data_IF_306449616871
#
_entry.id   IF_306449616871
#
_cell.length_a   1.000
_cell.length_b   1.000
_cell.length_c   1.000
_cell.angle_alpha   90.00
_cell.angle_beta   90.00
_cell.angle_gamma   90.00
#
_symmetry.space_group_name_H-M   'P 1'
#
loop_
_entity.id
_entity.type
_entity.pdbx_description
1 polymer ?
#
# COMPACT_ATOMS: atom_id res chain seq x y z
N UNK A 1 11.06 -1.40 33.47
CA UNK A 1 10.84 -0.07 33.37
C UNK A 1 11.12 0.21 31.64
N UNK A 2 10.27 0.64 31.03
CA UNK A 2 10.14 1.76 29.61
C UNK A 2 9.56 3.03 29.55
N UNK A 3 10.22 3.68 29.24
CA UNK A 3 9.74 4.83 28.62
C UNK A 3 9.13 4.95 27.48
N UNK A 4 8.04 5.68 27.26
CA UNK A 4 7.25 5.69 25.89
C UNK A 4 7.02 7.48 25.92
N UNK A 5 5.98 7.99 24.84
CA UNK A 5 5.41 8.98 24.64
C UNK A 5 3.95 9.08 24.11
N UNK A 6 3.13 9.67 24.56
CA UNK A 6 1.93 9.84 23.43
C UNK A 6 0.96 10.65 24.12
N UNK A 7 -0.28 10.53 23.61
CA UNK A 7 -1.45 11.66 24.11
C UNK A 7 -1.74 10.74 24.66
N UNK A 8 -3.01 11.19 25.39
CA UNK A 8 -3.94 11.03 26.43
C UNK A 8 -5.17 10.87 24.98
N UNK A 9 -5.93 9.68 25.50
CA UNK A 9 -6.74 8.94 24.81
C UNK A 9 -8.03 8.97 24.88
N UNK A 10 -8.00 9.06 26.37
CA UNK A 10 -9.48 9.49 27.16
C UNK A 10 -9.25 10.05 28.73
N UNK A 11 -9.90 10.41 28.92
CA UNK A 11 -9.91 11.18 30.39
C UNK A 11 -11.55 10.96 31.10
N UNK A 12 -11.36 10.40 32.34
CA UNK A 12 -12.98 10.39 33.21
C UNK A 12 -12.35 11.53 34.46
N UNK A 13 -12.63 12.54 34.25
CA UNK A 13 -12.88 13.83 35.30
C UNK A 13 -13.13 13.21 36.33
N UNK A 14 -14.60 12.70 36.45
CA UNK A 14 -15.28 12.39 37.82
C UNK A 14 -14.88 11.35 38.45
N UNK A 15 -13.97 10.35 37.81
CA UNK A 15 -13.13 9.04 38.49
C UNK A 15 -11.76 9.37 38.61
N UNK A 16 -11.11 10.37 38.00
CA UNK A 16 -9.71 11.10 37.62
C UNK A 16 -8.85 9.52 37.29
N UNK A 17 -9.32 9.37 36.27
CA UNK A 17 -8.33 8.50 35.46
C UNK A 17 -8.63 8.21 34.18
N UNK A 18 -7.64 7.65 33.24
CA UNK A 18 -7.71 7.51 31.84
C UNK A 18 -6.54 7.05 31.45
N UNK A 19 -6.89 7.10 29.93
CA UNK A 19 -5.87 6.44 29.32
C UNK A 19 -4.57 6.87 28.08
N UNK A 20 -3.15 6.54 28.10
CA UNK A 20 -2.57 7.97 27.04
C UNK A 20 -2.33 6.58 25.88
N UNK A 21 -1.83 7.24 24.77
CA UNK A 21 -1.30 6.29 23.85
C UNK A 21 0.33 5.71 23.81
N UNK A 22 0.88 4.87 23.51
CA UNK A 22 2.00 4.03 23.23
C UNK A 22 2.37 4.63 22.24
N UNK A 23 3.60 5.14 21.93
CA UNK A 23 3.68 5.68 20.46
C UNK A 23 5.11 4.74 20.32
N UNK A 24 5.87 4.49 20.99
CA UNK A 24 7.25 3.50 20.28
C UNK A 24 7.02 2.15 21.21
N UNK A 25 6.14 1.61 22.31
CA UNK A 25 6.23 0.20 22.35
C UNK A 25 5.58 -0.44 21.71
N UNK A 26 4.37 -0.16 21.60
CA UNK A 26 3.39 -0.75 20.68
C UNK A 26 2.36 0.45 20.43
N UNK A 27 2.45 0.84 19.45
CA UNK A 27 1.45 1.81 18.76
C UNK A 27 -0.30 1.70 18.84
N UNK A 28 -0.54 0.19 19.30
CA UNK A 28 -2.48 -0.02 19.61
C UNK A 28 -2.63 0.35 20.64
N UNK A 29 -1.59 -0.48 22.04
CA UNK A 29 -1.73 -0.10 23.06
C UNK A 29 -2.40 1.04 23.95
N UNK A 30 -3.09 0.68 24.75
CA UNK A 30 -3.10 2.06 25.91
C UNK A 30 -2.30 1.83 27.33
N UNK A 31 -2.45 2.94 27.87
CA UNK A 31 -1.64 2.69 29.34
C UNK A 31 -2.38 3.46 30.10
N UNK A 32 -2.74 2.56 31.01
CA UNK A 32 -4.03 3.48 32.24
C UNK A 32 -2.81 4.21 32.96
N UNK A 33 -3.43 5.64 33.47
CA UNK A 33 -2.85 6.53 34.18
C UNK A 33 -4.52 7.19 35.07
N UNK A 34 -3.53 7.48 36.61
CA UNK A 34 -4.41 8.37 37.49
C UNK A 34 -4.15 9.73 37.39
N UNK A 35 -5.06 10.35 37.74
CA UNK A 35 -4.54 11.93 37.67
C UNK A 35 -3.89 11.97 38.81
N UNK A 36 -3.33 11.45 39.83
CA UNK A 36 -3.23 11.82 41.16
C UNK A 36 -1.54 12.26 40.82
N UNK A 37 -0.94 11.29 39.75
CA UNK A 37 0.47 11.08 39.03
C UNK A 37 0.81 12.63 38.36
N UNK A 38 -0.45 13.29 37.71
CA UNK A 38 -0.43 14.55 36.96
C UNK A 38 -0.36 15.49 37.81
N UNK A 39 -1.57 15.53 39.01
CA UNK A 39 -1.61 16.47 40.29
C UNK A 39 -0.68 16.99 40.56
N UNK A 40 0.16 15.60 41.32
CA UNK A 40 1.29 15.82 42.21
C UNK A 40 2.84 16.71 41.68
N UNK A 41 2.67 16.35 40.05
CA UNK A 41 4.15 17.33 39.19
C UNK A 41 3.14 18.47 38.59
N UNK A 42 2.33 18.43 37.87
CA UNK A 42 1.65 19.22 36.94
C UNK A 42 0.30 19.96 37.03
N UNK A 43 0.47 20.40 38.47
CA UNK A 43 -1.08 20.79 39.26
C UNK A 43 -1.91 21.48 38.19
N UNK A 44 -1.20 22.31 37.58
CA UNK A 44 -2.60 23.50 36.29
C UNK A 44 -2.49 22.71 35.41
N UNK A 45 -2.12 21.19 34.67
CA UNK A 45 -2.48 20.57 33.90
C UNK A 45 -3.15 19.56 34.20
N UNK A 46 -3.42 19.22 35.21
CA UNK A 46 -4.52 18.61 35.95
C UNK A 46 -5.68 19.03 35.76
N UNK A 47 -6.00 20.71 36.23
CA UNK A 47 -6.85 21.11 36.80
C UNK A 47 -7.62 21.45 35.38
N UNK A 48 -6.51 21.77 34.60
CA UNK A 48 -7.02 22.09 32.49
C UNK A 48 -7.81 20.96 32.00
N UNK A 49 -7.29 19.81 32.86
CA UNK A 49 -7.76 17.97 33.07
C UNK A 49 -9.64 18.30 33.21
N UNK A 50 -9.46 18.15 34.88
CA UNK A 50 -10.76 18.58 35.22
C UNK A 50 -11.68 19.09 34.71
N UNK A 51 -11.25 20.51 34.55
CA UNK A 51 -12.20 21.40 33.70
C UNK A 51 -13.00 21.41 32.16
N UNK A 52 -12.02 20.00 31.89
CA UNK A 52 -13.01 19.98 30.27
C UNK A 52 -12.11 20.97 29.76
N UNK A 53 -11.35 21.98 30.04
CA UNK A 53 -10.42 22.98 29.19
C UNK A 53 -9.55 22.89 28.41
N UNK A 54 -9.13 21.37 28.39
CA UNK A 54 -7.88 20.86 27.30
C UNK A 54 -8.94 19.86 26.31
N UNK A 55 -8.37 20.02 24.97
CA UNK A 55 -8.27 19.00 23.99
C UNK A 55 -7.65 17.83 25.06
N UNK A 56 -8.17 16.50 24.96
CA UNK A 56 -6.83 15.70 25.55
C UNK A 56 -5.89 15.17 24.57
N UNK A 57 -6.32 15.01 23.32
CA UNK A 57 -5.54 14.55 22.31
C UNK A 57 -4.62 15.63 22.05
N UNK A 58 -4.43 16.45 22.46
CA UNK A 58 -3.50 17.61 22.42
C UNK A 58 -2.60 17.45 23.69
N UNK A 59 -2.63 16.89 24.88
CA UNK A 59 -2.17 16.82 25.79
C UNK A 59 -0.86 15.33 25.69
N UNK A 60 0.11 15.95 25.52
CA UNK A 60 1.14 15.12 24.82
C UNK A 60 2.35 15.25 26.22
N UNK A 61 2.51 13.48 27.43
CA UNK A 61 4.03 13.86 27.69
C UNK A 61 4.63 12.38 27.45
N UNK A 62 6.19 12.26 27.95
CA UNK A 62 7.03 11.12 28.76
C UNK A 62 6.08 10.51 29.58
N UNK A 63 6.72 9.12 29.64
CA UNK A 63 6.10 8.32 30.85
C UNK A 63 6.86 7.50 30.89
N UNK A 64 7.00 6.73 32.14
CA UNK A 64 7.25 5.40 31.96
C UNK A 64 6.31 4.38 32.28
N UNK A 65 6.25 3.01 31.66
CA UNK A 65 5.01 1.88 31.63
C UNK A 65 6.04 1.37 33.19
N UNK A 66 5.13 0.60 34.27
CA UNK A 66 5.30 -0.18 34.91
C UNK A 66 3.98 -1.49 34.69
N UNK A 67 4.73 -2.41 35.13
CA UNK A 67 3.35 -3.73 34.80
C UNK A 67 3.03 -3.93 36.64
N UNK A 68 1.67 -4.37 36.64
CA UNK A 68 1.33 -4.79 38.02
C UNK A 68 0.43 -6.13 37.56
N UNK A 69 -0.32 -6.72 38.99
CA UNK A 69 -1.43 -7.42 38.59
C UNK A 69 -2.61 -7.00 37.92
N UNK A 70 -2.53 -5.67 37.49
CA UNK A 70 -3.93 -5.30 36.82
C UNK A 70 -3.36 -4.71 35.51
N UNK A 71 -2.34 -4.92 35.01
CA UNK A 71 -1.22 -4.86 33.66
C UNK A 71 -0.75 -3.57 34.08
N UNK A 72 -0.40 -2.59 32.42
CA UNK A 72 0.44 -1.52 32.30
C UNK A 72 -0.12 -0.64 32.68
N UNK A 73 0.31 0.38 33.55
CA UNK A 73 0.13 1.69 34.41
C UNK A 73 1.28 2.67 34.07
N UNK A 74 1.25 4.39 33.64
CA UNK A 74 1.96 5.08 34.02
C UNK A 74 2.45 5.11 35.25
N UNK A 75 4.17 4.61 35.75
CA UNK A 75 4.45 4.88 36.49
C UNK A 75 5.05 6.47 37.29
N UNK A 76 5.61 7.04 36.67
CA UNK A 76 6.28 8.34 36.19
C UNK A 76 5.78 9.42 34.95
N UNK A 77 5.71 10.83 34.97
CA UNK A 77 5.85 11.38 33.63
C UNK A 77 6.49 12.69 33.62
N UNK A 78 6.32 13.17 32.36
CA UNK A 78 7.43 14.37 32.19
C UNK A 78 6.90 14.98 30.81
N UNK A 79 6.42 16.02 31.01
CA UNK A 79 5.90 17.42 29.61
C UNK A 79 7.16 17.17 28.93
N UNK A 80 8.59 17.47 29.05
CA UNK A 80 9.77 17.62 28.13
C UNK A 80 10.79 16.66 29.03
N UNK A 81 11.87 16.55 27.74
CA UNK A 81 12.57 15.65 27.93
C UNK A 81 13.82 16.27 28.72
N UNK A 82 14.27 17.58 29.16
CA UNK A 82 15.02 18.01 29.79
C UNK A 82 14.82 17.55 31.39
N UNK A 83 13.19 17.15 31.53
CA UNK A 83 13.09 16.59 33.13
C UNK A 83 12.92 15.23 33.19
N UNK A 84 13.49 14.45 32.14
CA UNK A 84 13.89 12.71 32.48
C UNK A 84 14.86 12.58 33.47
N UNK A 85 14.88 11.69 33.70
CA UNK A 85 16.56 11.66 34.95
C UNK A 85 17.23 11.04 33.84
N UNK A 86 18.69 11.70 33.94
CA UNK A 86 19.96 10.83 33.59
C UNK A 86 20.14 9.38 33.52
N UNK A 87 19.16 8.66 34.45
CA UNK A 87 18.83 7.37 34.41
C UNK A 87 18.48 6.67 33.18
N UNK A 88 17.79 7.43 32.37
CA UNK A 88 17.09 7.06 31.58
C UNK A 88 17.78 7.57 29.87
N UNK A 89 19.20 8.00 30.12
CA UNK A 89 20.06 8.11 28.96
C UNK A 89 20.26 7.51 27.72
N UNK A 90 20.60 6.08 28.19
CA UNK A 90 20.44 5.05 26.83
C UNK A 90 19.07 4.91 26.44
N UNK A 91 18.04 4.74 27.51
CA UNK A 91 16.76 4.58 26.83
C UNK A 91 16.58 6.18 25.33
N UNK A 92 16.96 6.63 26.19
CA UNK A 92 16.25 8.10 25.17
C UNK A 92 17.40 8.00 23.92
N UNK A 93 18.36 7.57 23.51
CA UNK A 93 19.68 7.45 22.95
C UNK A 93 18.63 6.49 22.13
N UNK A 94 18.07 5.28 22.62
CA UNK A 94 17.18 3.70 21.62
C UNK A 94 16.20 4.67 20.68
N UNK A 95 15.65 5.46 21.60
CA UNK A 95 14.08 6.42 20.88
C UNK A 95 14.49 7.54 19.76
N UNK A 96 16.02 8.23 20.24
CA UNK A 96 16.36 8.85 18.90
C UNK A 96 16.61 8.19 17.52
N UNK A 97 17.20 6.79 17.90
CA UNK A 97 17.80 6.09 16.63
C UNK A 97 16.36 5.84 16.26
N UNK A 98 15.33 5.32 17.26
CA UNK A 98 13.84 5.04 15.90
C UNK A 98 13.11 5.96 15.78
N UNK A 99 13.47 7.29 15.70
CA UNK A 99 12.95 8.92 15.43
C UNK A 99 13.83 8.72 14.15
N UNK A 100 14.87 8.72 14.20
CA UNK A 100 15.60 9.06 12.75
C UNK A 100 15.50 7.74 12.19
N UNK A 101 15.14 6.58 12.06
CA UNK A 101 14.82 5.62 11.36
C UNK A 101 13.38 6.24 10.80
N UNK A 102 12.74 6.70 11.50
CA UNK A 102 10.93 6.82 11.02
C UNK A 102 10.95 7.90 9.77
N UNK A 103 12.09 8.86 10.33
CA UNK A 103 12.32 10.10 9.21
C UNK A 103 12.64 9.68 8.01
N UNK A 104 13.89 8.64 7.81
CA UNK A 104 14.56 8.11 6.71
C UNK A 104 13.42 7.03 6.06
N UNK A 105 12.67 6.56 6.89
CA UNK A 105 11.23 5.49 6.27
C UNK A 105 10.28 6.64 5.77
N UNK A 106 10.15 6.48 3.81
CA UNK A 106 9.56 7.38 3.27
C UNK A 106 8.64 6.25 3.10
N UNK A 107 8.55 5.08 2.78
CA UNK A 107 7.46 3.77 2.68
C UNK A 107 6.26 4.29 3.47
N UNK A 108 6.23 4.70 4.58
CA UNK A 108 5.23 5.08 5.49
C UNK A 108 4.82 6.27 5.85
N UNK A 109 3.84 6.70 5.74
CA UNK A 109 3.68 8.18 5.94
C UNK A 109 3.58 8.85 7.31
N UNK A 110 4.72 10.38 7.07
CA UNK A 110 4.85 10.70 8.34
C UNK A 110 3.94 10.79 9.53
N UNK A 111 4.60 10.25 10.33
CA UNK A 111 3.82 10.40 11.72
C UNK A 111 3.48 11.68 12.46
N UNK A 112 2.32 11.93 12.50
CA UNK A 112 1.97 13.67 13.19
C UNK A 112 2.37 13.88 14.34
N UNK A 113 2.73 12.71 15.58
CA UNK A 113 3.55 13.41 16.45
C UNK A 113 4.94 13.69 16.12
N UNK A 114 5.99 13.48 15.10
CA UNK A 114 7.24 12.66 14.58
C UNK A 114 8.16 14.22 14.97
N UNK A 115 7.18 15.43 14.59
CA UNK A 115 8.47 15.89 14.79
C UNK A 115 8.14 17.33 16.14
N UNK A 116 6.95 16.81 16.79
CA UNK A 116 7.05 17.21 18.10
C UNK A 116 8.33 16.23 19.06
N UNK A 117 8.32 15.07 18.71
CA UNK A 117 9.11 14.33 19.36
C UNK A 117 10.72 14.67 18.92
N UNK A 118 10.91 14.31 17.98
CA UNK A 118 12.08 14.98 17.32
C UNK A 118 12.59 16.11 18.20
N UNK A 119 11.96 17.22 18.02
CA UNK A 119 12.04 18.72 18.57
C UNK A 119 12.67 18.36 20.06
N UNK A 120 11.83 17.57 20.93
CA UNK A 120 12.15 17.10 22.07
C UNK A 120 13.14 16.59 22.43
N UNK A 121 13.75 15.48 21.50
CA UNK A 121 14.77 14.78 21.78
C UNK A 121 15.62 14.78 21.27
N UNK A 122 16.06 16.19 20.39
CA UNK A 122 17.40 15.95 19.08
C UNK A 122 17.05 17.69 19.12
N UNK A 123 15.91 19.01 19.32
CA UNK A 123 16.35 20.04 18.90
C UNK A 123 15.20 20.49 17.64
N UNK A 124 15.12 21.73 17.47
CA UNK A 124 14.73 22.64 15.95
C UNK A 124 15.53 21.84 15.05
N UNK A 125 16.96 22.39 14.92
CA UNK A 125 17.99 22.22 14.07
C UNK A 125 18.01 21.30 13.53
N UNK A 126 18.02 19.78 13.68
CA UNK A 126 17.89 18.53 13.82
C UNK A 126 16.80 18.25 13.41
N UNK A 127 15.61 18.43 13.76
CA UNK A 127 14.46 18.07 13.42
C UNK A 127 14.80 18.97 12.13
N UNK A 128 14.65 20.06 11.58
CA UNK A 128 15.24 20.53 10.23
C UNK A 128 15.99 19.94 9.19
N UNK A 129 16.71 19.32 9.40
CA UNK A 129 17.75 18.45 8.65
C UNK A 129 17.00 17.18 8.15
N UNK A 130 16.60 16.21 9.42
CA UNK A 130 16.08 15.40 8.83
C UNK A 130 14.21 15.60 8.12
N UNK A 131 13.86 16.97 8.24
CA UNK A 131 12.98 16.96 7.18
C UNK A 131 13.48 17.15 6.05
N UNK A 132 14.14 17.91 5.44
CA UNK A 132 15.31 18.24 4.33
C UNK A 132 15.47 16.47 3.67
N UNK A 133 15.72 15.90 4.43
CA UNK A 133 16.41 14.51 4.24
C UNK A 133 15.54 13.83 3.91
N UNK A 134 14.44 13.81 4.68
CA UNK A 134 13.36 12.50 4.27
C UNK A 134 12.85 13.31 2.82
N UNK A 135 12.71 14.91 2.47
CA UNK A 135 12.05 15.06 1.11
C UNK A 135 12.80 14.70 -0.02
N UNK A 136 13.83 15.08 0.38
CA UNK A 136 14.55 14.29 -0.36
C UNK A 136 14.48 13.28 -1.15
N UNK A 137 14.26 12.23 -0.05
CA UNK A 137 14.55 10.76 -0.59
C UNK A 137 12.93 10.71 -1.02
N UNK A 138 11.92 11.07 -0.86
CA UNK A 138 10.34 11.04 -1.30
C UNK A 138 10.53 11.38 -2.63
N UNK A 139 11.25 12.57 -3.25
CA UNK A 139 11.44 13.05 -4.57
C UNK A 139 12.51 12.13 -5.31
N UNK A 140 13.88 11.82 -4.59
CA UNK A 140 13.92 10.36 -5.53
C UNK A 140 13.34 8.93 -5.84
N UNK A 141 12.30 8.78 -4.71
CA UNK A 141 11.67 7.45 -5.32
C UNK A 141 10.30 7.84 -6.00
N UNK A 142 9.75 9.08 -6.22
CA UNK A 142 9.00 10.02 -7.28
C UNK A 142 9.88 9.55 -8.54
N UNK A 143 11.24 10.19 -8.64
CA UNK A 143 12.02 10.19 -9.72
C UNK A 143 11.99 8.57 -10.29
N UNK A 144 12.36 7.88 -9.65
CA UNK A 144 12.46 6.56 -9.97
C UNK A 144 11.32 5.73 -10.47
N UNK A 145 10.23 6.14 -9.71
CA UNK A 145 8.72 5.42 -10.34
C UNK A 145 8.44 6.30 -11.49
N UNK A 146 8.92 7.14 -11.47
CA UNK A 146 8.36 8.20 -12.93
C UNK A 146 9.21 7.67 -13.92
N UNK A 147 10.75 7.32 -13.83
CA UNK A 147 11.31 6.88 -15.05
C UNK A 147 11.29 5.19 -15.02
N UNK A 148 10.84 4.35 -14.02
CA UNK A 148 10.40 3.40 -14.38
C UNK A 148 8.83 3.37 -15.30
N UNK A 149 7.86 3.95 -14.89
CA UNK A 149 6.91 3.79 -15.68
C UNK A 149 7.23 4.40 -17.03
N UNK A 150 8.25 4.98 -17.56
CA UNK A 150 8.37 5.69 -18.39
C UNK A 150 9.19 4.47 -19.50
N UNK A 151 10.33 3.85 -18.77
CA UNK A 151 10.68 2.96 -19.26
C UNK A 151 9.40 1.85 -19.79
N UNK A 152 8.58 1.11 -18.73
CA UNK A 152 7.81 0.27 -18.96
C UNK A 152 6.80 0.07 -20.29
N UNK A 153 6.21 2.07 -20.31
CA UNK A 153 5.70 2.42 -21.60
C UNK A 153 6.33 2.08 -22.81
N UNK A 154 7.17 2.83 -22.42
CA UNK A 154 8.51 2.90 -24.21
C UNK A 154 8.43 1.30 -24.25
N UNK A 155 8.74 0.10 -23.35
CA UNK A 155 9.10 -1.42 -23.46
C UNK A 155 7.33 -1.54 -24.24
N UNK A 156 6.29 -1.10 -23.79
CA UNK A 156 5.17 -1.66 -24.19
C UNK A 156 4.90 -0.95 -25.63
N UNK A 157 5.01 0.23 -26.21
CA UNK A 157 5.29 0.88 -27.24
C UNK A 157 6.01 0.01 -28.74
N UNK A 158 7.16 -0.21 -27.97
CA UNK A 158 8.02 -0.67 -28.56
C UNK A 158 7.41 -2.36 -29.36
N UNK A 159 7.03 -3.50 -28.56
CA UNK A 159 5.72 -4.17 -28.35
C UNK A 159 4.99 -4.30 -29.11
N UNK A 160 4.05 -2.90 -28.98
CA UNK A 160 3.01 -2.98 -29.64
C UNK A 160 3.14 -2.83 -31.12
N UNK A 161 4.08 -1.72 -31.91
CA UNK A 161 4.94 -1.24 -32.47
C UNK A 161 5.34 -3.15 -33.90
N UNK A 162 6.45 -3.86 -32.96
CA UNK A 162 6.64 -5.24 -33.10
C UNK A 162 5.66 -6.23 -33.47
N UNK A 163 4.55 -6.27 -32.89
CA UNK A 163 3.56 -7.02 -33.18
C UNK A 163 2.64 -6.76 -34.50
N UNK A 164 2.22 -4.77 -34.31
CA UNK A 164 1.69 -4.62 -35.70
C UNK A 164 2.45 -4.73 -37.20
N UNK A 165 3.73 -4.91 -36.60
CA UNK A 165 4.51 -5.22 -38.01
C UNK A 165 4.60 -6.65 -38.16
N UNK A 166 4.71 -7.47 -37.58
CA UNK A 166 5.23 -8.76 -37.34
C UNK A 166 3.93 -9.30 -38.14
N UNK A 167 2.75 -9.30 -37.11
CA UNK A 167 1.27 -9.57 -37.95
C UNK A 167 0.47 -9.03 -38.58
N UNK A 168 0.93 -7.62 -39.33
CA UNK A 168 0.17 -7.31 -39.66
C UNK A 168 -1.32 -6.92 -39.65
N UNK A 169 -1.12 -6.14 -38.14
CA UNK A 169 -2.38 -5.75 -37.37
C UNK A 169 -2.72 -4.09 -37.68
N UNK A 170 -3.49 -4.05 -36.95
CA UNK A 170 -3.47 -2.24 -36.84
C UNK A 170 -2.84 -1.57 -35.77
N UNK A 171 -2.64 -0.56 -35.57
CA UNK A 171 -2.29 -0.12 -33.86
C UNK A 171 -3.30 -0.73 -32.87
N UNK A 172 -4.48 -0.08 -32.86
CA UNK A 172 -5.44 -0.82 -32.08
C UNK A 172 -5.85 -2.04 -31.46
N UNK A 173 -5.71 -3.22 -32.62
CA UNK A 173 -5.39 -4.50 -32.64
C UNK A 173 -4.14 -5.53 -31.68
N UNK A 174 -3.08 -4.61 -32.16
CA UNK A 174 -2.00 -4.86 -31.34
C UNK A 174 -1.57 -4.68 -29.98
N UNK A 175 -2.11 -3.18 -29.57
CA UNK A 175 -2.58 -2.88 -28.35
C UNK A 175 -3.10 -3.40 -27.72
N UNK A 176 -4.46 -4.34 -28.35
CA UNK A 176 -5.10 -4.95 -27.45
C UNK A 176 -4.59 -6.65 -27.28
N UNK A 177 -3.54 -6.64 -28.61
CA UNK A 177 -3.11 -8.37 -28.35
C UNK A 177 -1.96 -8.26 -27.24
N UNK A 178 -1.06 -7.25 -26.75
CA UNK A 178 -0.23 -7.02 -25.70
C UNK A 178 -0.51 -6.86 -24.82
N UNK A 179 -2.01 -6.12 -24.76
CA UNK A 179 -2.30 -6.15 -22.95
C UNK A 179 -2.79 -7.52 -22.86
N UNK A 180 -3.83 -8.47 -23.35
CA UNK A 180 -3.50 -9.29 -23.14
C UNK A 180 -2.72 -10.39 -23.28
N UNK A 181 -1.36 -10.55 -24.03
CA UNK A 181 0.17 -11.24 -23.55
C UNK A 181 0.38 -10.74 -22.46
N UNK A 182 0.14 -9.64 -22.00
CA UNK A 182 1.23 -8.98 -20.85
C UNK A 182 -0.17 -9.91 -19.77
N UNK A 183 -0.65 -9.96 -19.85
CA UNK A 183 -1.67 -10.49 -18.70
C UNK A 183 -1.55 -12.08 -18.32
N UNK A 184 -1.32 -12.66 -19.74
CA UNK A 184 -0.98 -14.42 -19.89
C UNK A 184 0.43 -14.61 -19.92
N UNK A 185 1.30 -13.89 -20.17
CA UNK A 185 2.88 -14.41 -19.81
C UNK A 185 3.07 -14.66 -18.68
N UNK A 186 2.88 -14.62 -17.29
CA UNK A 186 2.96 -14.59 -16.31
C UNK A 186 2.32 -16.27 -15.24
N UNK A 187 1.37 -16.25 -15.98
CA UNK A 187 0.25 -17.34 -15.61
C UNK A 187 0.93 -19.26 -16.13
N UNK A 188 2.28 -18.55 -17.59
CA UNK A 188 3.09 -19.42 -18.10
C UNK A 188 2.32 -21.14 -18.20
N UNK A 189 1.29 -20.53 -19.39
CA UNK A 189 0.61 -21.64 -20.09
C UNK A 189 1.21 -22.46 -21.14
N UNK A 190 1.14 -23.66 -21.00
CA UNK A 190 1.83 -24.67 -21.67
C UNK A 190 0.66 -25.36 -22.83
N UNK A 191 -0.53 -25.23 -22.72
CA UNK A 191 -0.76 -25.61 -23.75
C UNK A 191 -2.21 -24.52 -23.93
N UNK A 192 -2.80 -24.33 -25.27
CA UNK A 192 -3.90 -23.66 -25.65
C UNK A 192 -4.79 -23.87 -25.11
N UNK A 193 -5.49 -25.22 -24.65
CA UNK A 193 -6.94 -26.05 -23.47
C UNK A 193 -6.80 -24.65 -22.76
N UNK A 194 -5.63 -24.20 -21.92
CA UNK A 194 -5.45 -23.69 -20.40
C UNK A 194 -5.29 -22.08 -20.76
N UNK A 195 -5.45 -21.80 -22.21
CA UNK A 195 -5.72 -20.56 -22.65
C UNK A 195 -6.72 -20.24 -22.73
N UNK A 196 -7.65 -21.08 -23.58
CA UNK A 196 -8.94 -21.24 -24.18
C UNK A 196 -9.98 -20.96 -22.67
N UNK A 197 -9.61 -22.04 -21.98
CA UNK A 197 -10.15 -22.08 -20.42
C UNK A 197 -10.13 -20.75 -19.58
N UNK A 198 -9.51 -20.31 -19.93
CA UNK A 198 -8.91 -19.03 -19.07
C UNK A 198 -9.63 -17.64 -19.65
N UNK A 199 -10.03 -17.31 -20.78
CA UNK A 199 -10.83 -16.66 -21.51
C UNK A 199 -12.03 -16.79 -21.36
N UNK A 200 -12.32 -18.07 -21.29
CA UNK A 200 -13.99 -18.35 -21.09
C UNK A 200 -13.85 -17.73 -19.83
N UNK A 201 -13.33 -18.20 -18.49
CA UNK A 201 -13.64 -18.33 -17.03
C UNK A 201 -13.36 -16.83 -16.74
N UNK A 202 -12.76 -16.16 -17.59
CA UNK A 202 -12.58 -13.97 -16.86
C UNK A 202 -13.55 -13.63 -18.58
N UNK A 203 -14.29 -14.54 -19.37
CA UNK A 203 -14.75 -13.60 -20.06
C UNK A 203 -14.01 -12.65 -20.79
N UNK A 204 -12.76 -12.72 -20.97
CA UNK A 204 -11.48 -11.96 -21.88
C UNK A 204 -12.11 -11.42 -22.96
N UNK A 205 -12.67 -11.91 -24.28
CA UNK A 205 -13.22 -11.27 -25.50
C UNK A 205 -13.59 -9.71 -25.06
N UNK A 206 -14.79 -9.75 -23.99
CA UNK A 206 -15.44 -8.83 -23.73
C UNK A 206 -14.39 -7.65 -23.16
N UNK A 207 -13.18 -7.46 -23.02
CA UNK A 207 -12.26 -6.43 -23.15
C UNK A 207 -11.56 -5.88 -23.99
N UNK A 208 -11.67 -6.84 -25.27
CA UNK A 208 -11.08 -6.16 -26.14
C UNK A 208 -11.77 -6.30 -27.84
N UNK A 209 -12.47 -5.29 -27.55
CA UNK A 209 -13.39 -5.27 -28.54
C UNK A 209 -12.93 -5.46 -30.25
N UNK A 210 -11.58 -4.94 -30.65
CA UNK A 210 -10.80 -4.65 -31.65
C UNK A 210 -10.67 -6.65 -32.06
N UNK A 211 -10.07 -7.50 -31.11
CA UNK A 211 -9.45 -8.55 -31.63
C UNK A 211 -10.46 -9.74 -31.35
N UNK A 212 -11.63 -9.13 -30.80
CA UNK A 212 -12.28 -10.64 -30.16
C UNK A 212 -13.97 -10.07 -30.47
N UNK A 213 -14.95 -11.00 -30.44
CA UNK A 213 -16.32 -11.17 -31.04
C UNK A 213 -16.99 -12.53 -30.75
N UNK A 214 -18.08 -12.63 -31.67
CA UNK A 214 -18.76 -14.01 -31.81
C UNK A 214 -18.01 -14.69 -32.95
N UNK A 215 -17.72 -15.47 -32.02
CA UNK A 215 -17.14 -17.30 -33.27
C UNK A 215 -18.30 -17.98 -33.28
N UNK A 216 -19.14 -17.75 -34.30
CA UNK A 216 -19.65 -19.38 -34.75
C UNK A 216 -19.17 -20.80 -35.47
N UNK A 217 -19.45 -21.58 -34.05
CA UNK A 217 -18.60 -22.78 -34.20
C UNK A 217 -19.04 -24.21 -34.79
N UNK A 218 -19.19 -24.78 -35.34
CA UNK A 218 -19.13 -26.24 -35.91
C UNK A 218 -18.61 -27.95 -35.66
N UNK A 219 -19.53 -28.56 -35.35
CA UNK A 219 -17.96 -29.77 -34.62
C UNK A 219 -19.44 -30.76 -34.55
N UNK A 220 -19.07 -31.81 -35.70
CA UNK A 220 -20.02 -33.17 -35.80
C UNK A 220 -21.99 -32.57 -36.08
N UNK A 221 -22.17 -31.75 -36.89
CA UNK A 221 -23.44 -31.37 -37.69
C UNK A 221 -24.31 -30.44 -36.80
N UNK A 222 -23.65 -29.69 -34.92
CA UNK A 222 -24.14 -29.04 -34.32
C UNK A 222 -23.48 -27.82 -34.66
N UNK A 223 -24.02 -26.69 -34.34
CA UNK A 223 -23.58 -25.31 -34.32
C UNK A 223 -24.13 -24.52 -33.25
N UNK A 224 -22.83 -23.47 -32.88
CA UNK A 224 -23.05 -22.58 -32.13
C UNK A 224 -22.17 -21.15 -31.67
N UNK A 225 -22.73 -20.24 -30.90
CA UNK A 225 -21.84 -19.51 -31.41
C UNK A 225 -21.35 -18.92 -29.55
N UNK A 226 -20.07 -18.77 -29.84
CA UNK A 226 -19.56 -18.64 -28.44
C UNK A 226 -19.25 -17.19 -28.46
N UNK A 227 -19.81 -16.53 -27.70
CA UNK A 227 -19.57 -14.61 -27.29
C UNK A 227 -18.48 -14.85 -26.75
N UNK A 228 -17.35 -13.59 -26.95
CA UNK A 228 -16.15 -12.87 -26.71
C UNK A 228 -14.81 -14.08 -26.76
N UNK A 229 -15.32 -15.20 -28.26
CA UNK A 229 -14.39 -15.60 -29.43
C UNK A 229 -13.35 -14.61 -29.84
N UNK A 230 -12.02 -15.51 -30.00
CA UNK A 230 -11.27 -14.11 -30.68
C UNK A 230 -11.04 -15.31 -32.10
N UNK A 231 -11.25 -14.40 -33.20
CA UNK A 231 -11.14 -15.35 -34.47
C UNK A 231 -9.36 -16.09 -34.78
N UNK A 232 -9.60 -17.24 -35.59
CA UNK A 232 -8.23 -17.85 -35.87
C UNK A 232 -7.09 -17.66 -35.67
N UNK A 233 -6.95 -16.49 -36.60
CA UNK A 233 -5.66 -15.77 -36.98
C UNK A 233 -5.12 -15.10 -35.86
N UNK A 234 -5.84 -14.84 -34.97
CA UNK A 234 -5.83 -13.81 -33.43
C UNK A 234 -5.72 -14.69 -32.75
N UNK A 235 -6.31 -15.63 -32.13
CA UNK A 235 -5.98 -16.95 -31.79
C UNK A 235 -4.68 -17.81 -31.79
N UNK A 236 -4.54 -17.69 -32.95
CA UNK A 236 -2.58 -18.56 -33.58
C UNK A 236 -1.74 -17.21 -33.44
N UNK A 237 -1.49 -16.28 -33.72
CA UNK A 237 -0.94 -15.00 -33.03
C UNK A 237 -0.72 -15.16 -31.47
N UNK A 238 -1.68 -15.21 -30.61
CA UNK A 238 -1.92 -15.42 -29.49
C UNK A 238 -1.27 -16.63 -28.57
N UNK A 239 -0.96 -18.13 -29.33
CA UNK A 239 -0.77 -18.97 -29.23
C UNK A 239 1.07 -19.09 -29.63
N UNK A 240 1.14 -18.33 -30.63
CA UNK A 240 2.71 -18.22 -31.13
C UNK A 240 2.97 -17.44 -30.23
N UNK A 241 3.33 -16.75 -29.84
CA UNK A 241 3.22 -15.32 -28.85
C UNK A 241 4.00 -15.87 -27.22
N UNK A 242 3.26 -16.95 -26.66
CA UNK A 242 2.83 -17.43 -25.78
C UNK A 242 3.83 -18.48 -25.97
N UNK A 243 4.16 -19.13 -27.09
CA UNK A 243 4.83 -20.83 -27.30
C UNK A 243 4.22 -21.51 -26.61
N UNK A 244 2.69 -21.74 -27.46
CA UNK A 244 1.54 -22.80 -27.04
C UNK A 244 1.85 -23.87 -27.78
N UNK A 245 1.66 -24.95 -27.60
CA UNK A 245 1.39 -26.55 -28.18
C UNK A 245 -0.45 -26.14 -28.62
N UNK A 246 -0.39 -26.68 -30.04
CA UNK A 246 -1.98 -26.69 -30.39
C UNK A 246 -1.96 -28.22 -30.18
N UNK A 247 -3.15 -28.21 -29.29
CA UNK A 247 -3.80 -30.03 -29.05
C UNK A 247 -5.32 -29.76 -29.97
N UNK A 248 -4.87 -30.58 -31.18
CA UNK A 248 -6.05 -30.36 -32.28
C UNK A 248 -7.77 -30.38 -31.88
N UNK A 249 -8.49 -29.38 -31.96
CA UNK A 249 -9.37 -30.15 -31.61
C UNK A 249 -10.30 -29.95 -33.17
N UNK A 250 -11.57 -30.70 -32.99
CA UNK A 250 -12.39 -31.18 -33.77
C UNK A 250 -13.15 -30.07 -34.18
N UNK A 251 -14.01 -29.47 -33.09
CA UNK A 251 -14.52 -28.11 -33.59
C UNK A 251 -13.51 -27.19 -34.79
N UNK A 252 -14.78 -26.59 -35.45
CA UNK A 252 -14.14 -26.11 -36.15
C UNK A 252 -14.89 -24.51 -36.43
N UNK A 253 -14.30 -23.26 -36.44
CA UNK A 253 -14.48 -21.84 -36.38
C UNK A 253 -15.39 -21.70 -38.19
N UNK A 254 -16.54 -21.23 -38.37
CA UNK A 254 -17.57 -20.84 -39.42
C UNK A 254 -17.88 -19.82 -39.75
N UNK A 255 -17.84 -18.95 -38.52
CA UNK A 255 -18.02 -17.99 -39.13
C UNK A 255 -17.31 -16.55 -37.65
N UNK A 256 -17.08 -15.10 -38.02
CA UNK A 256 -16.87 -14.20 -36.70
C UNK A 256 -17.39 -13.06 -37.08
N UNK A 257 -17.61 -12.41 -35.74
CA UNK A 257 -18.61 -11.64 -35.98
C UNK A 257 -17.86 -10.14 -34.95
N UNK A 258 -16.88 -9.17 -35.36
CA UNK A 258 -16.36 -8.61 -34.28
C UNK A 258 -17.30 -7.77 -33.41
N UNK A 259 -16.71 -7.76 -32.08
CA UNK A 259 -17.88 -6.72 -30.97
C UNK A 259 -17.38 -5.00 -31.60
N UNK A 260 -16.60 -4.86 -31.78
CA UNK A 260 -16.39 -3.01 -32.39
C UNK A 260 -17.50 -2.88 -33.85
N UNK A 261 -18.09 -3.85 -34.08
CA UNK A 261 -19.26 -3.74 -35.04
C UNK A 261 -20.63 -3.80 -34.92
N UNK A 262 -20.45 -3.92 -33.32
CA UNK A 262 -21.86 -4.76 -32.29
C UNK A 262 -22.57 -3.53 -31.49
N UNK A 263 -21.36 -3.04 -31.43
CA UNK A 263 -21.15 -2.03 -29.76
C UNK A 263 -20.08 -0.51 -29.86
#
# INVERSE_FOLDING_TARGET
MTIDFGSIKSYNADRGFGFVGCTFYNPNAKVFFHIKKIKRKYPELAQKLDNREADFEAVNFWYEIETNEKGEQVSNLWLGTEDIPQSYTHKLYSLIQTVESIWKNVESPKPSWLDLVTIQLLGVERKHELSVERDNLESQLREEEEERRREAEALRQNEIIRIAKVHNRTKEEADELERLLTEMRPLNFKHSKELSAYIVQHQLGYRYPNISGIVRMAEEGREWDFHGGFPTDIYRIICKELNLDNQGTTAIPIKFTPFKTLY
#
